data_IF_447136530981
#
_entry.id   IF_447136530981
#
_cell.length_a   1.000
_cell.length_b   1.000
_cell.length_c   1.000
_cell.angle_alpha   90.00
_cell.angle_beta   90.00
_cell.angle_gamma   90.00
#
_symmetry.space_group_name_H-M   'P 1'
#
loop_
_entity.id
_entity.type
_entity.pdbx_description
1 polymer ?
#
# COMPACT_ATOMS: atom_id res chain seq x y z
N UNK A 1 1.91 4.08 -17.16
CA UNK A 1 1.49 5.94 -17.71
C UNK A 1 0.47 6.24 -17.15
N UNK A 2 0.57 6.78 -15.83
CA UNK A 2 -0.34 7.39 -14.95
C UNK A 2 -0.43 9.03 -16.51
N UNK A 3 -1.80 9.95 -16.41
CA UNK A 3 -1.97 11.22 -16.98
C UNK A 3 -0.77 12.17 -16.39
N UNK A 4 0.46 12.33 -17.18
CA UNK A 4 1.51 12.83 -16.69
C UNK A 4 0.86 14.64 -15.92
N UNK A 5 0.30 14.57 -16.65
CA UNK A 5 -0.50 16.00 -16.73
C UNK A 5 -1.21 16.08 -15.58
N UNK A 6 -2.36 15.11 -15.41
CA UNK A 6 -3.20 15.24 -14.18
C UNK A 6 -2.71 15.60 -12.64
N UNK A 7 -1.48 14.95 -12.32
CA UNK A 7 -1.16 15.11 -11.18
C UNK A 7 -0.56 16.37 -10.76
N UNK A 8 0.06 16.63 -12.11
CA UNK A 8 0.22 18.08 -11.60
C UNK A 8 -1.09 19.39 -11.72
N UNK A 9 -1.48 18.70 -12.07
CA UNK A 9 -3.25 19.52 -11.98
C UNK A 9 -3.78 19.21 -10.58
N UNK A 10 -3.92 18.14 -10.24
CA UNK A 10 -4.68 17.65 -8.85
C UNK A 10 -3.74 18.15 -7.45
N UNK A 11 -2.30 18.21 -8.11
CA UNK A 11 -1.71 18.90 -6.44
C UNK A 11 -2.07 19.77 -6.34
N UNK A 12 -2.27 21.22 -7.28
CA UNK A 12 -3.00 22.28 -7.00
C UNK A 12 -4.70 22.52 -6.00
N UNK A 13 -5.11 21.03 -5.67
CA UNK A 13 -6.09 20.74 -4.83
C UNK A 13 -5.78 20.09 -3.57
N UNK A 14 -4.63 19.52 -3.40
CA UNK A 14 -4.39 18.97 -2.08
C UNK A 14 -4.21 20.24 -1.34
N UNK A 15 -4.82 19.35 -0.19
CA UNK A 15 -4.93 20.28 1.08
C UNK A 15 -3.98 19.73 2.07
N UNK A 16 -3.63 20.14 3.21
CA UNK A 16 -2.60 19.86 4.19
C UNK A 16 -2.83 19.40 5.44
N UNK A 17 -3.73 17.98 5.62
CA UNK A 17 -4.40 17.67 6.32
C UNK A 17 -3.42 17.03 8.15
N UNK A 18 -3.74 18.04 9.19
CA UNK A 18 -3.24 17.22 10.06
C UNK A 18 -4.04 16.07 10.36
N UNK A 19 -2.67 15.10 11.17
CA UNK A 19 -3.00 13.68 11.44
C UNK A 19 -4.20 13.65 12.17
N UNK A 20 -4.18 14.21 13.43
CA UNK A 20 -5.72 14.51 14.34
C UNK A 20 -6.35 14.40 13.53
N UNK A 21 -7.19 15.30 12.44
CA UNK A 21 -7.95 15.32 11.88
C UNK A 21 -9.09 13.57 11.22
N UNK A 22 -7.69 12.78 11.35
CA UNK A 22 -8.36 11.28 11.05
C UNK A 22 -8.14 10.46 12.34
N UNK A 23 -8.36 11.39 13.24
CA UNK A 23 -8.41 10.16 14.79
C UNK A 23 -9.51 9.55 14.74
N UNK A 24 -10.09 8.73 15.17
CA UNK A 24 -11.42 7.27 15.02
C UNK A 24 -11.33 7.30 13.69
N UNK A 25 -10.91 7.76 12.51
CA UNK A 25 -11.61 7.34 11.36
C UNK A 25 -10.49 5.68 10.91
N UNK A 26 -11.49 5.21 10.54
CA UNK A 26 -10.77 3.88 9.64
C UNK A 26 -10.50 4.71 8.10
N UNK A 27 -9.00 4.19 8.04
CA UNK A 27 -8.06 4.62 6.80
C UNK A 27 -7.73 3.31 6.66
N UNK A 28 -8.22 2.97 5.06
CA UNK A 28 -7.29 2.30 3.92
C UNK A 28 -6.06 2.15 3.54
N UNK A 29 -5.06 1.05 3.55
CA UNK A 29 -3.82 1.53 3.06
C UNK A 29 -3.63 0.87 1.98
N UNK A 30 -3.13 0.98 0.76
CA UNK A 30 -2.53 0.22 -0.10
C UNK A 30 -1.17 -0.06 -0.02
N UNK A 31 -0.81 -1.76 0.91
CA UNK A 31 0.27 -2.46 1.58
C UNK A 31 1.24 -2.73 0.22
N UNK A 32 0.91 -2.95 -1.18
CA UNK A 32 1.77 -2.95 -2.24
C UNK A 32 2.18 -1.69 -2.59
N UNK A 33 1.84 -0.40 -2.70
CA UNK A 33 2.51 0.85 -2.73
C UNK A 33 3.99 0.80 -1.54
N UNK A 34 3.10 0.68 -0.22
CA UNK A 34 4.21 0.54 0.78
C UNK A 34 5.56 -0.24 0.56
N UNK A 35 5.23 -1.59 0.13
CA UNK A 35 6.25 -2.69 0.34
C UNK A 35 7.05 -2.05 -1.48
N UNK A 36 7.04 -1.90 -2.52
CA UNK A 36 7.41 -1.15 -3.38
C UNK A 36 8.20 -0.42 -3.28
N UNK A 37 7.80 1.20 -2.18
CA UNK A 37 8.49 2.16 -1.60
C UNK A 37 10.16 1.44 -1.01
N UNK A 38 9.67 0.61 -0.35
CA UNK A 38 10.61 0.41 0.39
C UNK A 38 11.80 -0.78 -0.71
N UNK A 39 11.32 -1.77 -1.39
CA UNK A 39 12.13 -2.51 -1.95
C UNK A 39 12.42 -1.39 -3.08
N UNK A 40 12.30 -0.28 -4.15
CA UNK A 40 13.25 0.53 -4.54
C UNK A 40 14.20 1.33 -3.80
N UNK A 41 14.26 1.26 -2.66
CA UNK A 41 15.12 1.98 -2.17
C UNK A 41 14.73 3.39 -1.04
N UNK A 42 13.21 3.70 -1.15
CA UNK A 42 12.91 5.17 -1.75
C UNK A 42 12.75 5.71 0.31
N UNK A 43 12.69 4.72 0.86
CA UNK A 43 13.07 4.37 2.10
C UNK A 43 14.06 4.49 3.00
N UNK A 44 14.92 5.82 3.67
CA UNK A 44 16.43 5.56 3.79
C UNK A 44 16.49 5.38 5.10
N UNK A 45 15.67 5.16 5.83
CA UNK A 45 15.50 4.95 7.64
C UNK A 45 16.09 4.02 8.16
N UNK A 46 14.64 2.76 7.24
CA UNK A 46 15.23 1.49 7.07
C UNK A 46 15.98 0.69 6.99
N UNK A 47 16.97 1.21 5.86
CA UNK A 47 17.49 0.36 4.82
C UNK A 47 18.54 -0.40 5.35
N UNK A 48 19.13 0.00 6.40
CA UNK A 48 20.06 -1.32 7.22
C UNK A 48 19.38 -2.56 8.50
N UNK A 49 17.63 -2.30 8.15
CA UNK A 49 17.31 -3.27 8.72
C UNK A 49 17.54 -4.64 7.97
N UNK A 50 17.15 -5.58 8.52
CA UNK A 50 17.50 -7.05 7.90
C UNK A 50 16.10 -7.10 7.16
N UNK A 51 15.44 -6.69 7.47
CA UNK A 51 13.96 -6.62 6.80
C UNK A 51 13.42 -5.24 6.80
N UNK A 52 13.44 -4.53 6.02
CA UNK A 52 13.25 -3.20 5.68
C UNK A 52 11.72 -2.91 5.47
N UNK A 53 11.01 -3.74 4.73
CA UNK A 53 9.64 -3.95 4.77
C UNK A 53 8.84 -3.89 6.25
N UNK A 54 9.09 -5.38 7.13
CA UNK A 54 8.30 -5.35 8.18
C UNK A 54 8.89 -4.12 9.28
N UNK A 55 9.96 -3.63 9.12
CA UNK A 55 10.28 -1.95 10.13
C UNK A 55 9.26 -1.23 10.04
N UNK A 56 9.41 -0.73 8.35
CA UNK A 56 8.38 0.13 8.13
C UNK A 56 6.82 0.24 7.85
N UNK A 57 6.52 -1.24 7.62
CA UNK A 57 4.90 -1.45 8.28
C UNK A 57 4.79 -1.46 9.66
N UNK A 58 5.08 -1.83 10.84
CA UNK A 58 5.41 -1.73 12.05
C UNK A 58 5.40 -0.22 12.21
N UNK A 59 6.35 0.30 11.91
CA UNK A 59 6.35 1.94 12.58
C UNK A 59 5.80 2.67 11.61
N UNK A 60 4.94 2.59 10.73
CA UNK A 60 3.83 3.21 10.27
C UNK A 60 2.44 2.82 10.21
N UNK A 61 1.89 1.71 10.78
CA UNK A 61 1.16 1.36 11.14
C UNK A 61 0.56 1.81 12.89
N UNK A 62 1.92 1.58 13.50
CA UNK A 62 2.09 2.37 15.21
C UNK A 62 1.93 3.88 15.35
N UNK A 63 2.61 4.58 14.31
CA UNK A 63 1.88 5.78 14.39
C UNK A 63 0.69 6.15 13.82
N UNK A 64 0.20 5.12 13.18
CA UNK A 64 -1.30 5.72 12.79
C UNK A 64 -2.30 4.86 14.11
N UNK A 65 -1.93 4.39 14.78
CA UNK A 65 -2.28 3.52 15.65
C UNK A 65 -2.24 4.44 16.81
N UNK A 66 -1.05 5.65 17.32
CA UNK A 66 -1.01 6.12 18.70
C UNK A 66 -2.05 7.77 17.82
N UNK A 67 -2.04 8.11 16.92
CA UNK A 67 -3.04 8.85 16.71
C UNK A 67 -4.45 8.88 16.68
N UNK A 68 -4.87 7.58 17.28
CA UNK A 68 -6.11 7.11 17.21
C UNK A 68 -6.68 6.54 15.94
N UNK A 69 -5.80 6.57 14.88
CA UNK A 69 -6.54 5.91 13.30
C UNK A 69 -6.88 4.50 13.33
N UNK A 70 -7.63 4.03 12.84
CA UNK A 70 -7.45 2.47 12.82
C UNK A 70 -7.48 2.40 10.96
N UNK A 71 -5.90 1.85 10.89
CA UNK A 71 -5.71 1.64 9.82
C UNK A 71 -6.28 -0.01 9.19
N UNK A 72 -6.22 0.33 7.87
CA UNK A 72 -6.76 -1.32 7.15
C UNK A 72 -5.92 -1.54 5.89
N UNK A 73 -5.08 -2.71 6.04
CA UNK A 73 -3.64 -2.79 4.97
C UNK A 73 -4.56 -3.47 3.84
N UNK A 74 -4.79 -3.05 2.65
CA UNK A 74 -5.40 -3.92 1.72
C UNK A 74 -4.01 -4.36 0.70
N UNK A 75 -3.92 -5.43 0.08
CA UNK A 75 -2.95 -6.36 -0.84
C UNK A 75 -3.51 -6.18 -1.89
N UNK A 76 -2.71 -6.13 -2.78
CA UNK A 76 -3.23 -6.15 -4.05
C UNK A 76 -3.24 -8.38 -4.37
N UNK A 77 -4.26 -8.80 -5.06
CA UNK A 77 -4.79 -9.74 -5.29
C UNK A 77 -3.70 -10.17 -6.53
N UNK A 78 -3.58 -11.87 -5.87
CA UNK A 78 -2.58 -12.51 -6.87
C UNK A 78 -3.17 -13.50 -7.87
N UNK A 79 -3.07 -13.64 -8.70
CA UNK A 79 -3.99 -13.99 -9.26
C UNK A 79 -3.94 -16.08 -9.08
N UNK A 80 -4.72 -16.62 -8.77
CA UNK A 80 -4.66 -17.93 -8.27
C UNK A 80 -3.79 -19.20 -9.05
N UNK A 81 -3.55 -18.55 -10.47
CA UNK A 81 -2.77 -19.25 -11.87
C UNK A 81 -1.12 -19.54 -11.71
N UNK A 82 -1.11 -17.74 -11.04
CA UNK A 82 0.40 -17.55 -10.45
C UNK A 82 1.08 -17.94 -9.11
N UNK A 83 -0.40 -17.58 -8.29
CA UNK A 83 0.11 -18.66 -6.96
C UNK A 83 0.23 -20.04 -6.86
N UNK A 84 -0.23 -20.40 -7.60
CA UNK A 84 0.13 -21.88 -7.62
C UNK A 84 1.39 -22.45 -8.33
N UNK A 85 1.68 -21.51 -9.73
CA UNK A 85 2.85 -21.40 -10.40
C UNK A 85 4.09 -20.88 -9.51
N UNK A 86 3.99 -20.59 -8.28
CA UNK A 86 4.85 -19.67 -7.33
C UNK A 86 5.27 -21.35 -6.49
N UNK A 87 4.23 -22.52 -5.96
CA UNK A 87 4.51 -23.20 -5.20
C UNK A 87 5.00 -24.41 -6.09
N UNK A 88 4.67 -24.36 -7.04
CA UNK A 88 5.39 -25.62 -7.43
C UNK A 88 6.59 -25.33 -8.13
N UNK A 89 7.27 -24.35 -8.36
CA UNK A 89 8.60 -23.73 -8.58
C UNK A 89 8.86 -23.87 -10.13
N UNK A 90 7.60 -23.94 -11.08
CA UNK A 90 7.56 -24.58 -12.45
C UNK A 90 7.73 -22.63 -13.34
N UNK A 91 9.19 -22.68 -13.66
CA UNK A 91 8.96 -21.32 -14.82
C UNK A 91 8.79 -21.99 -16.07
N UNK A 92 7.24 -21.82 -15.99
CA UNK A 92 6.71 -21.66 -17.15
C UNK A 92 6.15 -20.12 -17.75
N UNK A 93 7.20 -19.70 -18.36
CA UNK A 93 6.56 -18.41 -19.62
C UNK A 93 5.08 -18.66 -19.72
N UNK A 94 4.27 -18.24 -19.39
CA UNK A 94 3.15 -17.74 -20.71
C UNK A 94 2.60 -16.01 -20.54
N UNK A 95 3.39 -15.53 -21.69
CA UNK A 95 3.09 -14.33 -22.03
C UNK A 95 1.50 -13.95 -22.31
N UNK A 96 0.56 -13.74 -21.62
CA UNK A 96 -0.51 -13.01 -21.63
C UNK A 96 0.07 -11.70 -21.45
N UNK A 97 -0.60 -11.40 -22.64
CA UNK A 97 -0.35 -9.50 -23.00
C UNK A 97 -1.84 -8.76 -22.82
N UNK A 98 -1.48 -9.05 -20.82
CA UNK A 98 -2.57 -8.09 -20.35
C UNK A 98 -2.24 -6.52 -20.79
N UNK A 99 -2.87 -5.92 -21.51
CA UNK A 99 -2.81 -4.67 -21.94
C UNK A 99 -3.08 -3.91 -20.58
N UNK A 100 -2.17 -3.33 -19.92
CA UNK A 100 -2.53 -2.54 -18.66
C UNK A 100 -1.54 -2.99 -17.74
N UNK A 101 -0.62 -3.74 -17.21
CA UNK A 101 0.13 -4.07 -16.36
C UNK A 101 0.94 -3.18 -15.77
N UNK A 102 1.26 -1.87 -15.16
CA UNK A 102 2.26 -1.38 -14.82
C UNK A 102 3.14 -2.55 -14.21
N UNK A 103 4.12 -2.21 -14.65
CA UNK A 103 5.90 -2.22 -14.12
C UNK A 103 6.33 -3.55 -13.42
N UNK A 104 5.88 -4.34 -13.62
CA UNK A 104 5.86 -5.48 -12.47
C UNK A 104 6.17 -6.38 -13.61
N UNK A 105 7.73 -7.17 -12.79
CA UNK A 105 8.52 -7.72 -14.17
C UNK A 105 7.80 -9.49 -12.94
N UNK A 106 7.68 -10.46 -13.56
CA UNK A 106 7.16 -11.56 -12.79
C UNK A 106 8.28 -11.61 -11.65
N UNK A 107 9.54 -11.15 -12.34
CA UNK A 107 10.55 -11.97 -10.50
C UNK A 107 10.13 -11.42 -9.33
N UNK A 108 9.98 -9.43 -10.01
CA UNK A 108 9.55 -9.15 -8.72
C UNK A 108 8.27 -9.10 -8.07
N UNK A 109 7.09 -9.57 -8.81
CA UNK A 109 6.29 -10.00 -7.73
C UNK A 109 6.38 -11.85 -6.96
N UNK A 110 7.33 -12.46 -7.55
CA UNK A 110 8.00 -13.41 -7.24
C UNK A 110 8.05 -12.91 -6.03
N UNK A 111 9.48 -11.86 -5.98
CA UNK A 111 9.49 -11.58 -4.70
C UNK A 111 9.14 -11.21 -3.79
N UNK A 112 8.22 -10.28 -4.20
CA UNK A 112 7.10 -9.77 -2.74
C UNK A 112 6.14 -10.97 -2.21
N UNK A 113 5.85 -11.93 -2.74
CA UNK A 113 4.70 -12.86 -1.98
C UNK A 113 5.43 -13.65 -1.10
N UNK A 114 6.36 -13.44 -0.41
CA UNK A 114 6.77 -14.48 0.67
C UNK A 114 6.86 -13.30 1.71
N UNK A 115 6.90 -11.90 0.98
CA UNK A 115 7.39 -10.58 2.21
C UNK A 115 6.26 -10.23 2.58
N UNK A 116 5.17 -9.93 1.65
CA UNK A 116 3.50 -9.99 2.06
C UNK A 116 3.15 -11.49 3.48
N UNK A 117 3.34 -12.38 2.90
CA UNK A 117 2.99 -13.07 4.07
C UNK A 117 3.64 -12.89 5.07
N UNK A 118 4.80 -12.19 5.36
CA UNK A 118 5.91 -12.02 6.64
C UNK A 118 5.04 -10.35 7.34
N UNK A 119 4.60 -9.65 6.32
CA UNK A 119 3.95 -8.69 6.68
C UNK A 119 2.45 -9.17 6.99
N UNK A 120 1.85 -9.52 6.77
CA UNK A 120 0.33 -10.20 7.10
C UNK A 120 0.69 -10.58 9.02
N UNK A 121 1.58 -11.45 8.86
CA UNK A 121 2.23 -12.39 10.78
C UNK A 121 1.95 -11.29 11.33
N UNK A 122 2.96 -9.86 11.01
CA UNK A 122 2.96 -8.76 11.58
C UNK A 122 1.60 -7.82 11.79
N UNK A 123 0.85 -7.81 11.03
CA UNK A 123 -0.24 -6.95 11.32
C UNK A 123 -1.18 -7.77 12.11
N UNK A 124 -0.93 -8.81 12.04
CA UNK A 124 -1.83 -9.85 12.82
C UNK A 124 -1.75 -9.97 14.40
N UNK A 125 -0.38 -9.61 14.49
CA UNK A 125 0.44 -9.36 15.67
C UNK A 125 0.11 -8.21 16.50
N UNK A 126 0.09 -7.05 15.77
CA UNK A 126 0.16 -5.51 15.91
C UNK A 126 -1.90 -5.36 16.13
N UNK A 127 -2.61 -6.66 15.52
CA UNK A 127 -4.29 -6.41 15.73
C UNK A 127 -4.55 -5.58 14.49
N UNK A 128 -3.49 -4.82 13.63
CA UNK A 128 -4.26 -4.10 12.72
C UNK A 128 -5.06 -5.06 11.23
N UNK A 129 -6.02 -4.84 11.17
CA UNK A 129 -6.90 -5.49 9.80
C UNK A 129 -5.87 -5.21 8.49
N UNK A 130 -5.82 -6.36 7.69
CA UNK A 130 -5.37 -7.11 6.36
C UNK A 130 -6.50 -7.01 5.63
N UNK A 131 -6.73 -7.00 4.09
CA UNK A 131 -7.55 -8.36 3.15
C UNK A 131 -6.58 -8.60 1.90
N UNK A 132 -6.75 -9.20 1.11
CA UNK A 132 -6.46 -8.68 -0.42
C UNK A 132 -7.49 -8.84 -1.24
N UNK A 133 -7.07 -7.97 -2.09
CA UNK A 133 -8.06 -7.22 -3.22
C UNK A 133 -8.47 -8.54 -4.33
N UNK A 134 -9.37 -8.58 -5.25
CA UNK A 134 -9.28 -9.55 -6.31
C UNK A 134 -8.13 -9.31 -7.66
N UNK A 135 -8.23 -8.16 -7.82
CA UNK A 135 -7.29 -7.36 -8.67
C UNK A 135 -6.36 -6.40 -8.51
N UNK A 136 -6.79 -5.14 -7.91
CA UNK A 136 -5.95 -4.23 -7.81
C UNK A 136 -6.59 -3.60 -6.65
N UNK A 137 -5.26 -3.33 -5.21
CA UNK A 137 -5.47 -2.71 -4.12
C UNK A 137 -6.24 -1.33 -3.98
N UNK A 138 -6.07 -0.53 -4.81
CA UNK A 138 -6.95 0.77 -5.29
C UNK A 138 -8.01 0.88 -5.21
N UNK A 139 -8.64 0.18 -6.17
CA UNK A 139 -9.80 -0.29 -6.67
C UNK A 139 -10.48 -0.66 -5.66
N UNK A 140 -9.90 -1.44 -4.34
CA UNK A 140 -10.59 -2.44 -3.41
C UNK A 140 -10.99 -1.03 -2.29
N UNK A 141 -10.04 -0.44 -1.71
CA UNK A 141 -9.90 0.49 -0.97
C UNK A 141 -10.97 1.78 -1.49
N UNK A 142 -11.06 1.67 -2.86
CA UNK A 142 -12.49 2.86 -3.30
C UNK A 142 -13.87 2.29 -2.89
N UNK A 143 -13.88 0.88 -3.18
CA UNK A 143 -14.58 0.47 -3.04
C UNK A 143 -15.15 0.03 -1.52
N UNK A 144 -14.72 0.39 -0.37
CA UNK A 144 -14.51 0.17 1.25
C UNK A 144 -14.89 1.66 1.54
N UNK A 145 -14.70 2.50 0.89
CA UNK A 145 -14.90 3.83 1.16
C UNK A 145 -16.77 3.94 0.78
N UNK A 146 -16.64 3.55 -0.42
CA UNK A 146 -18.22 3.73 -1.49
C UNK A 146 -19.31 3.16 -0.25
N UNK A 147 -18.63 2.21 0.42
CA UNK A 147 -19.61 1.36 1.56
C UNK A 147 -19.32 1.73 2.85
N UNK A 148 -18.85 3.14 3.11
CA UNK A 148 -18.46 3.71 4.50
C UNK A 148 -17.88 2.65 5.31
N UNK A 149 -17.19 1.44 5.38
CA UNK A 149 -16.26 0.67 5.68
C UNK A 149 -14.99 1.42 6.23
N UNK A 150 -14.48 2.01 5.35
CA UNK A 150 -13.27 3.19 5.49
C UNK A 150 -13.31 4.53 5.32
N UNK A 151 -13.01 5.74 5.71
CA UNK A 151 -13.20 7.48 5.48
C UNK A 151 -12.00 7.73 4.80
N UNK A 152 -11.88 6.49 3.90
CA UNK A 152 -10.49 7.22 2.66
C UNK A 152 -9.46 6.03 2.30
N UNK A 153 -8.26 6.54 1.85
CA UNK A 153 -7.13 5.78 1.59
C UNK A 153 -6.30 6.30 1.29
N UNK A 154 -4.64 5.89 2.10
CA UNK A 154 -3.32 6.12 2.09
C UNK A 154 -3.03 5.50 1.09
N UNK A 155 -2.43 6.04 -0.85
CA UNK A 155 -2.36 5.36 -1.69
C UNK A 155 -1.14 6.44 -2.64
N UNK A 156 -0.64 6.23 -3.36
CA UNK A 156 0.58 7.35 -3.95
C UNK A 156 -0.52 7.04 -5.25
N UNK A 157 -0.97 6.64 -5.84
CA UNK A 157 -1.12 7.07 -7.81
C UNK A 157 -2.69 7.26 -7.16
N UNK A 158 -3.15 8.21 -8.16
CA UNK A 158 -4.87 8.65 -8.36
C UNK A 158 -5.63 7.60 -8.76
N UNK A 159 -5.04 6.42 -8.92
CA UNK A 159 -5.82 5.66 -10.14
C UNK A 159 -7.28 5.34 -8.70
N UNK A 160 -6.90 5.28 -7.27
CA UNK A 160 -8.07 5.45 -6.31
C UNK A 160 -9.00 5.94 -6.47
N UNK A 161 -8.84 7.95 -6.71
CA UNK A 161 -9.59 8.26 -7.25
C UNK A 161 -10.82 7.88 -8.60
N UNK A 162 -9.79 7.52 -10.00
CA UNK A 162 -10.86 6.91 -10.73
C UNK A 162 -11.64 5.69 -10.62
N UNK A 163 -11.05 5.46 -9.51
CA UNK A 163 -12.35 3.62 -8.59
C UNK A 163 -13.58 4.34 -8.12
N UNK A 164 -13.66 5.59 -8.21
CA UNK A 164 -14.80 6.54 -7.04
C UNK A 164 -14.26 6.61 -6.13
N UNK A 165 -12.99 6.88 -5.35
CA UNK A 165 -12.77 7.01 -4.34
C UNK A 165 -12.51 8.72 -4.10
N UNK A 166 -12.80 9.35 -2.61
CA UNK A 166 -13.36 10.57 -2.29
C UNK A 166 -12.07 10.90 -1.99
N UNK A 167 -11.81 10.48 -0.52
CA UNK A 167 -10.49 10.63 0.18
C UNK A 167 -9.37 10.27 0.14
N UNK A 168 -8.30 10.59 -0.67
CA UNK A 168 -6.87 9.95 -1.15
C UNK A 168 -6.21 10.98 -0.38
N UNK A 169 -5.55 10.25 1.23
CA UNK A 169 -4.14 10.87 1.36
C UNK A 169 -2.55 10.73 0.76
N UNK A 170 -2.02 11.42 1.08
CA UNK A 170 -0.34 10.79 0.83
C UNK A 170 0.39 11.20 1.83
N UNK A 171 0.85 10.52 2.46
CA UNK A 171 1.50 10.49 3.50
C UNK A 171 3.10 10.86 3.46
N UNK A 172 3.18 12.09 3.26
CA UNK A 172 4.59 12.12 3.31
C UNK A 172 5.53 12.49 5.16
N UNK A 173 5.40 11.19 5.14
CA UNK A 173 6.38 10.47 6.29
C UNK A 173 7.59 10.90 6.43
N UNK A 174 8.07 12.43 6.56
CA UNK A 174 9.35 12.79 6.69
C UNK A 174 9.49 12.91 8.52
N UNK A 175 9.93 11.68 8.57
CA UNK A 175 10.46 10.78 10.38
C UNK A 175 11.60 11.98 10.62
N UNK A 176 11.75 13.24 10.24
CA UNK A 176 12.79 14.53 10.97
C UNK A 176 11.89 14.61 11.91
N UNK A 177 11.74 14.78 13.13
CA UNK A 177 11.21 15.79 14.65
C UNK A 177 11.59 15.42 15.73
N UNK A 178 11.47 13.69 16.04
CA UNK A 178 11.14 12.97 17.44
C UNK A 178 12.69 12.48 17.87
N UNK A 179 13.92 12.83 17.44
CA UNK A 179 14.90 12.18 18.30
C UNK A 179 15.72 12.98 18.34
N UNK A 180 15.63 14.16 18.80
CA UNK A 180 16.50 15.25 19.77
C UNK A 180 15.37 15.87 20.96
N UNK A 181 15.43 15.15 22.17
CA UNK A 181 15.22 15.56 23.21
C UNK A 181 15.57 15.18 24.24
#
# INVERSE_FOLDING_TARGET
MGVTSMWEYVQKFVQPVNISALRNKRIAIDGHTWLCEVLRGSVAHCSTARKPYLSTFYTRCRSLLEEGVEPIVVFDGIDEEERANVDYGVTSMRKVRKRGSKYWTSELKQEMVPKVEEIKMLLNSMGVRWMESKLEGEAQCAQLEQRGLVHGCIARDFDYILFGGNNLYQARLHYYAFMDS
#
